data_IF_809850283232
#
_entry.id   IF_809850283232
#
_cell.length_a   1.000
_cell.length_b   1.000
_cell.length_c   1.000
_cell.angle_alpha   90.00
_cell.angle_beta   90.00
_cell.angle_gamma   90.00
#
_symmetry.space_group_name_H-M   'P 1'
#
loop_
_entity.id
_entity.type
_entity.pdbx_description
1 polymer ?
#
# COMPACT_ATOMS: atom_id res chain seq x y z
N UNK A 1 -21.67 -65.39 26.03
CA UNK A 1 -21.14 -66.87 26.06
C UNK A 1 -19.68 -66.85 26.12
N UNK A 2 -19.33 -67.50 27.23
CA UNK A 2 -17.93 -68.13 27.82
C UNK A 2 -17.12 -69.22 27.21
N UNK A 3 -16.15 -68.96 26.31
CA UNK A 3 -15.45 -70.27 25.74
C UNK A 3 -14.69 -70.83 26.66
N UNK A 4 -14.74 -71.99 27.21
CA UNK A 4 -13.55 -72.64 28.03
C UNK A 4 -13.27 -73.81 27.10
N UNK A 5 -11.56 -73.78 27.05
CA UNK A 5 -10.56 -74.31 26.51
C UNK A 5 -10.48 -75.77 27.22
N UNK A 6 -10.41 -76.20 26.78
CA UNK A 6 -10.26 -77.74 27.72
C UNK A 6 -8.49 -78.29 27.28
N UNK A 7 -8.32 -77.97 26.42
CA UNK A 7 -6.70 -78.49 26.17
C UNK A 7 -6.00 -77.65 26.20
N UNK A 8 -4.43 -78.24 26.70
CA UNK A 8 -3.17 -77.36 26.48
C UNK A 8 -2.97 -76.57 25.34
N UNK A 9 -2.70 -75.24 25.30
CA UNK A 9 -2.56 -74.86 24.25
C UNK A 9 -1.12 -74.51 24.20
N UNK A 10 -0.74 -75.48 23.01
CA UNK A 10 0.97 -75.83 22.87
C UNK A 10 1.12 -75.02 21.42
N UNK A 11 0.85 -74.01 20.81
CA UNK A 11 1.39 -72.74 19.86
C UNK A 11 0.54 -71.74 20.15
N UNK A 12 0.96 -70.79 20.04
CA UNK A 12 0.09 -69.23 20.02
C UNK A 12 1.41 -68.59 18.67
N UNK A 13 0.51 -68.03 17.59
CA UNK A 13 0.93 -67.17 16.91
C UNK A 13 0.29 -65.66 16.94
N UNK A 14 1.34 -64.78 16.85
CA UNK A 14 1.25 -63.10 17.20
C UNK A 14 0.86 -62.73 15.61
N UNK A 15 -0.48 -62.16 15.16
CA UNK A 15 -1.08 -61.75 14.03
C UNK A 15 -0.21 -60.42 13.89
N UNK A 16 1.23 -59.94 13.48
CA UNK A 16 1.60 -58.54 13.57
C UNK A 16 0.84 -58.35 11.95
N UNK A 17 0.54 -56.69 12.42
CA UNK A 17 -0.28 -55.95 11.98
C UNK A 17 0.87 -55.94 10.56
N UNK A 18 -0.27 -56.11 8.98
CA UNK A 18 0.50 -56.33 7.62
C UNK A 18 0.59 -54.43 7.45
N UNK A 19 1.30 -53.65 7.33
CA UNK A 19 1.32 -52.28 7.35
C UNK A 19 0.37 -51.73 5.63
N UNK A 20 0.15 -52.33 4.97
CA UNK A 20 -0.61 -52.60 3.95
C UNK A 20 -1.64 -51.99 4.15
N UNK A 21 -2.60 -52.72 5.08
CA UNK A 21 -3.56 -52.29 5.27
C UNK A 21 -4.63 -51.19 5.73
N UNK A 22 -3.39 -50.36 6.51
CA UNK A 22 -3.66 -48.97 7.09
C UNK A 22 -3.34 -47.83 6.05
N UNK A 23 -3.58 -48.10 5.15
CA UNK A 23 -2.96 -46.93 4.15
C UNK A 23 -4.89 -46.68 2.98
N UNK A 24 -5.62 -47.13 2.98
CA UNK A 24 -7.36 -47.41 2.28
C UNK A 24 -8.53 -46.89 3.14
N UNK A 25 -8.08 -45.94 4.50
CA UNK A 25 -9.15 -45.47 5.27
C UNK A 25 -8.56 -43.78 5.81
N UNK A 26 -7.87 -43.43 4.88
CA UNK A 26 -7.85 -41.54 5.26
C UNK A 26 -8.87 -41.29 4.78
N UNK A 27 -10.22 -40.87 5.60
CA UNK A 27 -10.96 -40.37 5.59
C UNK A 27 -10.57 -38.51 5.35
N UNK A 28 -10.68 -37.63 4.44
CA UNK A 28 -10.68 -36.52 4.43
C UNK A 28 -10.87 -35.69 5.63
N UNK A 29 -9.80 -35.32 6.41
CA UNK A 29 -9.37 -34.34 7.20
C UNK A 29 -9.60 -32.85 6.63
N UNK A 30 -10.88 -32.75 6.97
CA UNK A 30 -11.41 -31.45 6.62
C UNK A 30 -10.64 -30.63 7.68
N UNK A 31 -9.47 -30.70 7.02
CA UNK A 31 -8.75 -29.48 7.83
C UNK A 31 -9.42 -28.19 7.90
N UNK A 32 -9.70 -27.66 9.04
CA UNK A 32 -10.24 -26.12 9.44
C UNK A 32 -9.13 -25.51 9.00
N UNK A 33 -8.61 -24.84 7.80
CA UNK A 33 -7.43 -24.45 7.13
C UNK A 33 -7.95 -23.10 7.33
N UNK A 34 -7.22 -22.76 8.32
CA UNK A 34 -7.11 -21.43 8.69
C UNK A 34 -6.57 -20.44 7.71
N UNK A 35 -6.85 -19.38 7.38
CA UNK A 35 -6.11 -18.53 5.83
C UNK A 35 -5.25 -18.56 6.22
N UNK A 36 -3.97 -18.83 5.49
CA UNK A 36 -2.82 -17.90 5.83
C UNK A 36 -2.68 -16.56 5.91
N UNK A 37 -1.92 -16.08 6.95
CA UNK A 37 -1.85 -15.00 7.09
C UNK A 37 0.11 -14.91 6.86
N UNK A 38 0.17 -13.31 6.09
CA UNK A 38 1.75 -12.61 6.15
C UNK A 38 2.23 -12.94 7.54
N UNK A 39 3.37 -13.88 7.26
CA UNK A 39 4.38 -14.21 8.49
C UNK A 39 5.85 -14.02 8.22
N UNK A 40 7.04 -14.14 9.19
CA UNK A 40 8.55 -13.91 8.53
C UNK A 40 8.60 -15.49 8.23
N UNK A 41 7.73 -16.45 8.34
CA UNK A 41 7.98 -17.90 7.96
C UNK A 41 7.72 -17.88 6.62
N UNK A 42 6.78 -16.91 5.71
CA UNK A 42 6.61 -17.24 4.73
C UNK A 42 7.21 -16.76 3.36
N UNK A 43 7.83 -18.53 2.94
CA UNK A 43 8.88 -18.45 1.67
C UNK A 43 8.74 -17.57 0.38
N UNK A 44 9.71 -17.23 -0.38
CA UNK A 44 9.68 -16.37 -1.32
C UNK A 44 9.60 -17.08 -2.48
N UNK A 45 8.18 -16.88 -3.06
CA UNK A 45 7.66 -17.69 -4.04
C UNK A 45 8.35 -17.22 -5.69
N UNK A 46 8.55 -18.22 -5.99
CA UNK A 46 9.25 -18.05 -7.85
C UNK A 46 8.38 -16.46 -8.54
N UNK A 47 7.45 -16.96 -8.41
CA UNK A 47 6.90 -15.66 -9.70
C UNK A 47 6.42 -14.58 -8.19
N UNK A 48 6.48 -12.87 -8.63
CA UNK A 48 6.03 -11.83 -7.86
C UNK A 48 5.41 -10.86 -8.67
N UNK A 49 4.10 -10.39 -8.48
CA UNK A 49 3.89 -9.57 -9.46
C UNK A 49 3.89 -8.11 -8.93
N UNK A 50 4.78 -7.11 -9.09
CA UNK A 50 5.27 -5.75 -9.40
C UNK A 50 4.79 -4.81 -10.05
N UNK A 51 4.44 -3.59 -9.31
CA UNK A 51 4.13 -2.07 -9.22
C UNK A 51 5.21 -1.16 -9.38
N UNK A 52 5.97 -0.88 -10.32
CA UNK A 52 6.75 0.40 -10.18
C UNK A 52 5.95 2.17 -10.35
N UNK A 53 6.46 2.81 -9.59
CA UNK A 53 6.35 4.02 -9.65
C UNK A 53 7.60 5.11 -9.55
N UNK A 54 6.95 5.89 -10.04
CA UNK A 54 8.29 7.01 -10.34
C UNK A 54 8.18 8.13 -9.80
N UNK A 55 8.79 8.72 -9.35
CA UNK A 55 9.51 9.91 -8.10
C UNK A 55 10.79 10.66 -8.67
N UNK A 56 9.91 12.14 -8.94
CA UNK A 56 11.30 12.92 -9.74
C UNK A 56 11.04 14.46 -8.76
N UNK A 57 12.02 14.72 -8.03
CA UNK A 57 11.76 15.99 -7.11
C UNK A 57 12.28 17.13 -7.67
N UNK A 58 11.58 18.22 -8.15
CA UNK A 58 11.96 19.29 -9.12
C UNK A 58 13.54 19.46 -8.72
N UNK A 59 14.34 19.80 -7.80
CA UNK A 59 15.31 19.79 -7.56
C UNK A 59 16.56 18.77 -8.10
N UNK A 60 15.97 17.36 -7.89
CA UNK A 60 16.66 16.33 -8.40
C UNK A 60 16.94 16.25 -9.70
N UNK A 61 18.39 15.99 -9.79
CA UNK A 61 18.92 15.36 -11.09
C UNK A 61 18.43 13.90 -11.32
N UNK A 62 18.31 13.10 -11.25
CA UNK A 62 17.24 12.14 -11.27
C UNK A 62 16.44 11.42 -10.71
N UNK A 63 16.06 10.99 -11.45
CA UNK A 63 14.29 9.96 -10.76
C UNK A 63 14.77 8.92 -10.46
N UNK A 64 13.73 8.52 -8.99
CA UNK A 64 13.66 7.56 -8.59
C UNK A 64 12.71 6.69 -8.85
N UNK A 65 12.90 5.10 -8.83
CA UNK A 65 11.88 4.32 -9.31
C UNK A 65 11.63 3.49 -8.04
N UNK A 66 10.33 3.11 -7.74
CA UNK A 66 9.87 2.10 -6.40
C UNK A 66 9.40 1.18 -6.62
N UNK A 67 9.41 -0.70 -6.99
CA UNK A 67 8.90 -0.96 -7.34
C UNK A 67 8.84 -1.74 -6.06
N UNK A 68 7.32 -2.00 -6.08
CA UNK A 68 6.54 -3.03 -4.62
C UNK A 68 5.80 -3.97 -5.13
N UNK A 69 6.52 -5.63 -4.66
CA UNK A 69 6.04 -6.77 -5.70
C UNK A 69 5.50 -7.34 -4.49
N UNK A 70 4.16 -8.06 -4.67
CA UNK A 70 3.34 -8.68 -4.16
C UNK A 70 2.79 -10.01 -4.39
N UNK A 71 2.62 -10.65 -3.00
CA UNK A 71 2.08 -12.02 -2.70
C UNK A 71 0.99 -12.15 -3.29
N UNK A 72 0.38 -13.32 -3.62
CA UNK A 72 -0.76 -13.28 -3.28
C UNK A 72 -0.81 -14.73 -2.20
N UNK A 73 -2.00 -14.63 -1.08
CA UNK A 73 -2.31 -14.98 0.20
C UNK A 73 -3.27 -15.95 -0.26
N UNK A 74 -3.58 -17.38 -0.18
CA UNK A 74 -5.11 -18.16 -0.72
C UNK A 74 -5.93 -17.93 -1.61
N UNK A 75 -4.72 -17.97 -2.31
CA UNK A 75 -5.46 -18.03 -3.91
C UNK A 75 -6.57 -19.05 -4.71
N UNK A 76 -7.63 -18.71 -5.22
CA UNK A 76 -8.54 -19.33 -5.81
C UNK A 76 -9.85 -19.86 -3.98
N UNK A 77 -9.40 -19.19 -3.11
CA UNK A 77 -10.32 -19.11 -1.87
C UNK A 77 -11.09 -18.17 -1.34
N UNK A 78 -11.68 -17.83 -0.72
CA UNK A 78 -12.91 -16.91 0.06
C UNK A 78 -11.68 -16.00 0.76
N UNK A 79 -10.96 -16.18 1.25
CA UNK A 79 -9.62 -15.42 1.71
C UNK A 79 -8.54 -15.16 1.31
N UNK A 80 -8.82 -14.95 -0.04
CA UNK A 80 -7.65 -14.58 -1.11
C UNK A 80 -6.96 -13.16 -0.74
N UNK A 81 -5.88 -12.70 -0.66
CA UNK A 81 -5.56 -11.29 0.33
C UNK A 81 -4.39 -11.39 -0.86
N UNK A 82 -4.07 -10.00 -1.29
CA UNK A 82 -2.76 -9.54 -2.05
C UNK A 82 -2.33 -8.68 -0.90
N UNK A 83 -0.42 -9.04 -0.51
CA UNK A 83 0.24 -8.28 0.31
C UNK A 83 1.67 -7.81 -0.21
N UNK A 84 1.98 -7.01 0.59
CA UNK A 84 2.96 -6.11 -0.21
C UNK A 84 4.41 -6.87 0.48
N UNK A 85 5.05 -7.63 -0.11
CA UNK A 85 6.29 -8.74 -0.11
C UNK A 85 7.64 -8.22 -0.14
N UNK A 86 7.93 -7.24 -1.12
CA UNK A 86 9.26 -6.70 -0.82
C UNK A 86 9.26 -5.17 -1.69
N UNK A 87 9.80 -4.16 -1.66
CA UNK A 87 10.37 -2.75 -1.89
C UNK A 87 11.55 -3.02 -2.56
N UNK A 88 11.69 -2.45 -3.86
CA UNK A 88 13.07 -1.95 -4.31
C UNK A 88 13.32 -0.68 -4.44
N UNK A 89 13.86 0.28 -4.43
CA UNK A 89 14.37 1.57 -4.36
C UNK A 89 15.58 1.70 -5.42
N UNK A 90 15.15 2.22 -6.65
CA UNK A 90 16.33 2.57 -7.66
C UNK A 90 16.44 3.75 -7.84
N UNK A 91 17.82 4.43 -8.12
CA UNK A 91 17.93 5.77 -8.52
C UNK A 91 19.61 5.52 -9.23
N UNK A 92 19.44 6.26 -10.58
CA UNK A 92 21.07 6.82 -10.59
C UNK A 92 22.00 7.67 -9.45
N UNK A 93 20.60 8.66 -8.90
CA UNK A 93 22.11 9.63 -7.92
C UNK A 93 22.25 9.02 -6.86
N UNK A 94 23.59 9.27 -6.44
CA UNK A 94 24.32 8.43 -5.76
C UNK A 94 24.35 9.40 -4.08
N UNK A 95 23.80 10.47 -4.24
CA UNK A 95 23.55 11.54 -3.16
C UNK A 95 22.93 10.69 -2.16
N UNK A 96 22.42 9.51 -2.25
CA UNK A 96 21.34 8.93 -1.04
C UNK A 96 21.39 7.78 -0.88
N UNK A 97 22.34 6.80 -1.77
CA UNK A 97 22.40 5.71 -1.92
C UNK A 97 22.86 4.86 -0.65
N UNK A 98 23.25 5.19 0.36
CA UNK A 98 23.37 4.60 1.21
C UNK A 98 21.75 4.30 2.66
N UNK A 99 20.94 5.21 2.63
CA UNK A 99 19.88 5.28 3.31
C UNK A 99 18.43 4.54 2.56
N UNK A 100 18.65 5.09 0.89
CA UNK A 100 18.00 4.35 0.24
C UNK A 100 17.90 2.83 0.34
N UNK A 101 19.19 2.01 0.17
CA UNK A 101 19.29 0.62 0.40
C UNK A 101 19.01 0.00 1.95
N UNK A 102 19.41 1.22 3.01
CA UNK A 102 18.77 0.74 4.44
C UNK A 102 17.31 0.70 4.33
N UNK A 103 16.84 2.00 3.88
CA UNK A 103 15.16 1.72 3.92
C UNK A 103 14.55 0.71 2.97
N UNK A 104 15.60 0.47 1.78
CA UNK A 104 14.65 -0.94 1.04
C UNK A 104 14.19 -2.00 1.86
N UNK A 105 15.71 -2.55 2.41
CA UNK A 105 15.82 -3.17 3.49
C UNK A 105 14.98 -3.47 4.57
N UNK A 106 14.82 -2.49 5.63
CA UNK A 106 13.71 -2.27 6.46
C UNK A 106 12.66 -2.62 5.98
N UNK A 107 12.05 -1.58 4.78
CA UNK A 107 10.63 -1.55 4.50
C UNK A 107 10.32 -3.34 3.85
N UNK A 108 10.90 -4.25 3.39
CA UNK A 108 10.91 -5.25 2.57
C UNK A 108 11.04 -6.20 4.12
N UNK A 109 11.88 -5.92 5.09
CA UNK A 109 11.79 -7.15 6.21
C UNK A 109 10.93 -6.65 7.23
N UNK A 110 9.54 -5.34 7.04
CA UNK A 110 8.17 -5.09 7.44
C UNK A 110 7.41 -5.62 6.65
N UNK A 111 7.73 -5.74 5.71
CA UNK A 111 6.62 -6.34 4.53
C UNK A 111 6.34 -7.91 4.70
N UNK A 112 7.39 -8.06 4.79
CA UNK A 112 7.72 -10.20 5.29
C UNK A 112 7.32 -10.22 6.66
N UNK A 113 7.87 -9.44 7.94
CA UNK A 113 6.99 -10.03 8.87
C UNK A 113 5.52 -9.66 8.58
N UNK A 114 4.86 -9.49 7.97
CA UNK A 114 3.88 -8.96 7.93
C UNK A 114 2.58 -8.32 9.50
N UNK A 115 1.49 -8.88 9.48
CA UNK A 115 0.62 -8.18 10.01
C UNK A 115 -0.09 -6.56 9.63
N UNK A 116 -0.31 -5.78 10.62
CA UNK A 116 -0.83 -4.20 9.92
C UNK A 116 0.73 -3.11 9.84
N UNK A 117 0.60 -3.17 8.20
CA UNK A 117 1.74 -2.68 7.76
C UNK A 117 1.64 -1.53 7.26
N UNK A 118 0.24 -1.11 7.05
CA UNK A 118 -0.30 0.32 6.93
C UNK A 118 0.33 1.70 7.93
N UNK A 119 0.47 1.49 9.34
CA UNK A 119 1.54 2.23 9.92
C UNK A 119 2.88 2.69 9.31
N UNK A 120 3.37 2.30 8.43
CA UNK A 120 4.48 2.51 7.95
C UNK A 120 4.36 3.82 7.06
N UNK A 121 2.95 4.28 6.57
CA UNK A 121 2.96 5.35 5.70
C UNK A 121 2.68 6.64 6.42
N UNK A 122 2.41 6.36 7.97
CA UNK A 122 2.43 7.41 9.12
C UNK A 122 3.79 8.10 8.99
N UNK A 123 4.63 6.86 9.76
CA UNK A 123 6.09 6.73 10.01
C UNK A 123 6.84 6.95 9.30
N UNK A 124 6.58 6.99 7.52
CA UNK A 124 7.52 7.87 6.62
C UNK A 124 6.88 9.08 6.21
N UNK A 125 5.64 9.76 6.54
CA UNK A 125 5.30 10.91 6.05
C UNK A 125 5.91 11.98 7.08
N UNK A 126 5.83 11.28 8.68
CA UNK A 126 6.52 11.93 9.41
C UNK A 126 7.77 12.86 9.22
N UNK A 127 8.76 11.37 8.41
CA UNK A 127 9.98 12.45 8.08
C UNK A 127 10.22 13.66 7.19
N UNK A 128 10.44 14.75 7.97
CA UNK A 128 11.19 15.83 7.68
C UNK A 128 12.54 16.26 6.80
N UNK A 129 12.39 17.12 5.50
CA UNK A 129 14.26 17.22 5.20
C UNK A 129 14.21 18.63 5.94
N UNK A 130 15.74 18.84 6.32
CA UNK A 130 15.99 19.87 7.07
C UNK A 130 16.05 20.97 6.62
N UNK A 131 15.78 20.86 4.99
CA UNK A 131 16.01 21.75 3.91
C UNK A 131 14.30 22.50 3.73
N UNK A 132 13.21 22.13 4.46
CA UNK A 132 11.75 22.35 4.72
C UNK A 132 11.36 21.73 3.57
N UNK A 133 11.64 20.69 2.33
CA UNK A 133 10.52 19.52 1.48
C UNK A 133 10.64 20.44 0.34
N UNK A 134 9.79 20.38 -0.76
CA UNK A 134 9.80 20.31 -1.57
C UNK A 134 7.93 20.57 -2.57
N UNK A 135 7.53 21.28 -3.63
CA UNK A 135 6.30 21.04 -4.32
C UNK A 135 6.55 19.97 -5.71
N UNK A 136 5.79 19.09 -5.63
CA UNK A 136 5.57 18.46 -6.85
C UNK A 136 4.84 19.22 -7.69
N UNK A 137 4.93 18.54 -9.51
CA UNK A 137 3.62 19.15 -10.11
C UNK A 137 2.19 18.67 -9.96
N UNK A 138 1.50 20.02 -9.53
CA UNK A 138 -0.11 19.55 -9.55
C UNK A 138 0.46 20.53 -8.09
N UNK A 139 1.27 21.58 -7.79
CA UNK A 139 1.52 22.24 -6.04
C UNK A 139 1.34 21.08 -4.98
N UNK A 140 0.93 20.32 -5.01
CA UNK A 140 1.21 19.10 -3.73
C UNK A 140 2.68 19.47 -3.41
N UNK A 141 2.59 19.60 -1.84
CA UNK A 141 3.88 19.78 -1.03
C UNK A 141 4.17 18.40 -0.41
N UNK A 142 5.56 18.02 -0.15
CA UNK A 142 6.35 17.01 0.09
C UNK A 142 6.88 17.51 1.26
N UNK A 143 6.96 17.08 2.54
CA UNK A 143 7.82 17.60 3.28
C UNK A 143 9.45 17.12 3.56
N UNK A 144 9.43 15.15 3.02
CA UNK A 144 11.06 15.09 2.48
C UNK A 144 10.69 14.20 1.35
N UNK A 145 11.88 13.97 0.76
CA UNK A 145 11.65 12.54 -0.09
C UNK A 145 11.23 11.25 0.41
N UNK A 146 11.54 11.33 1.58
CA UNK A 146 10.90 9.87 2.26
C UNK A 146 9.43 9.73 2.50
N UNK A 147 8.98 11.39 2.64
CA UNK A 147 7.36 11.49 3.23
C UNK A 147 6.54 11.35 1.18
N UNK A 148 7.62 11.52 0.03
CA UNK A 148 7.04 10.91 -0.53
C UNK A 148 7.22 9.58 -1.46
N UNK A 149 8.02 8.39 -0.97
CA UNK A 149 8.33 7.45 -0.39
C UNK A 149 7.03 7.03 0.03
N UNK A 150 6.93 6.83 1.59
CA UNK A 150 5.50 6.94 1.97
C UNK A 150 4.24 7.03 1.56
N UNK A 151 3.94 7.99 0.35
CA UNK A 151 2.75 8.56 -0.09
C UNK A 151 2.68 7.45 -1.04
N UNK A 152 3.80 6.86 -1.57
CA UNK A 152 3.97 5.91 -3.11
C UNK A 152 3.37 4.27 -2.67
N UNK A 153 4.04 4.31 -1.49
CA UNK A 153 3.88 3.14 -0.57
C UNK A 153 2.05 2.64 -0.39
N UNK A 154 1.67 3.94 0.60
CA UNK A 154 0.27 4.07 0.49
C UNK A 154 -0.52 4.25 -0.59
N UNK A 155 -0.22 5.08 -1.96
CA UNK A 155 -1.55 4.51 -2.77
C UNK A 155 -1.24 3.41 -3.47
N UNK A 156 0.27 2.65 -3.26
CA UNK A 156 0.11 0.97 -3.64
C UNK A 156 -0.79 0.00 -2.81
N UNK A 157 -0.85 0.20 -1.20
CA UNK A 157 -2.25 -0.34 -0.19
C UNK A 157 -3.74 -0.10 -0.84
N UNK A 158 -3.65 0.72 -1.23
CA UNK A 158 -4.98 1.12 -1.46
C UNK A 158 -5.38 0.33 -2.97
N UNK A 159 -4.25 0.73 -3.83
CA UNK A 159 -4.35 0.06 -5.10
C UNK A 159 -4.71 -2.14 -5.01
N UNK A 160 -3.85 -1.88 -3.64
CA UNK A 160 -4.54 -3.50 -3.54
C UNK A 160 -5.15 -3.66 -2.19
N UNK A 161 -5.57 -2.98 -1.57
CA UNK A 161 -7.31 -3.17 -0.97
C UNK A 161 -6.80 -3.41 0.68
N UNK A 162 -5.38 -2.32 1.16
CA UNK A 162 -4.76 -2.74 2.44
C UNK A 162 -5.50 -1.19 3.08
N UNK A 163 -5.53 -0.30 2.13
CA UNK A 163 -6.11 1.22 2.49
C UNK A 163 -7.30 1.50 1.90
N UNK A 164 -8.19 2.18 2.81
CA UNK A 164 -9.34 2.43 2.47
C UNK A 164 -8.95 3.64 1.47
N UNK A 165 -9.53 4.08 0.20
CA UNK A 165 -9.08 5.25 -0.66
C UNK A 165 -10.34 6.10 -0.23
N UNK A 166 -10.20 6.96 0.46
CA UNK A 166 -11.21 8.29 0.79
C UNK A 166 -11.25 9.07 -0.64
N UNK A 167 -12.62 8.21 -0.68
CA UNK A 167 -12.78 9.17 -2.06
C UNK A 167 -14.27 10.03 -1.97
N UNK A 168 -13.48 10.99 -3.22
CA UNK A 168 -14.49 12.37 -2.51
C UNK A 168 -16.13 12.16 -2.63
N UNK A 169 -16.89 12.20 -2.07
CA UNK A 169 -18.33 12.20 -2.61
C UNK A 169 -18.84 12.93 -3.86
N UNK A 170 -20.14 12.42 -4.21
CA UNK A 170 -20.42 12.48 -5.80
C UNK A 170 -20.80 14.26 -5.99
N UNK A 171 -21.32 14.51 -4.51
CA UNK A 171 -21.91 15.94 -4.11
C UNK A 171 -20.46 17.05 -4.03
N UNK A 172 -19.53 16.56 -3.10
CA UNK A 172 -18.48 16.93 -3.21
C UNK A 172 -17.38 17.66 -4.74
N UNK A 173 -17.14 16.07 -5.36
CA UNK A 173 -16.81 16.51 -6.30
C UNK A 173 -17.11 17.27 -8.15
N UNK A 174 -19.12 17.20 -7.67
CA UNK A 174 -19.57 18.52 -8.18
C UNK A 174 -19.71 19.65 -7.73
N UNK A 175 -19.81 20.01 -6.78
CA UNK A 175 -19.33 21.31 -6.09
C UNK A 175 -18.04 21.81 -6.51
N UNK A 176 -16.95 20.87 -6.46
CA UNK A 176 -15.68 21.88 -6.67
C UNK A 176 -15.26 21.67 -8.12
N UNK A 177 -15.78 21.18 -9.09
CA UNK A 177 -16.51 21.31 -10.03
C UNK A 177 -16.83 22.55 -10.95
N UNK A 178 -17.97 22.81 -10.12
CA UNK A 178 -18.84 24.18 -10.13
C UNK A 178 -18.23 25.45 -9.74
N UNK A 179 -17.31 25.02 -8.48
CA UNK A 179 -16.69 26.11 -8.19
C UNK A 179 -15.15 26.39 -9.03
N UNK A 180 -14.38 25.34 -9.68
CA UNK A 180 -13.63 25.58 -10.41
C UNK A 180 -13.90 26.44 -11.93
N UNK A 181 -15.30 25.74 -12.30
CA UNK A 181 -15.69 26.81 -13.74
C UNK A 181 -16.34 27.82 -13.05
N UNK A 182 -16.92 28.63 -11.93
CA UNK A 182 -16.90 29.63 -11.75
C UNK A 182 -15.69 30.73 -11.27
N UNK A 183 -14.94 30.06 -11.01
CA UNK A 183 -13.50 30.66 -10.81
C UNK A 183 -12.82 31.02 -11.93
N UNK A 184 -12.67 30.36 -13.05
CA UNK A 184 -12.51 30.55 -14.15
C UNK A 184 -13.16 31.69 -14.91
N UNK A 185 -14.37 31.40 -15.17
CA UNK A 185 -14.82 32.24 -15.91
C UNK A 185 -15.04 33.61 -15.36
N UNK A 186 -15.01 34.05 -13.90
CA UNK A 186 -14.66 35.51 -13.40
C UNK A 186 -13.25 35.68 -13.44
N UNK A 187 -12.51 34.98 -13.88
CA UNK A 187 -10.64 35.31 -14.29
C UNK A 187 -10.51 35.11 -15.09
N UNK A 188 -10.66 35.58 -16.19
CA UNK A 188 -10.23 36.31 -17.21
C UNK A 188 -8.76 36.65 -17.46
N UNK A 189 -7.42 36.74 -17.25
CA UNK A 189 -6.93 36.70 -17.11
C UNK A 189 -5.27 35.73 -17.64
N UNK A 190 -5.50 35.27 -18.87
CA UNK A 190 -4.10 34.66 -19.31
C UNK A 190 -2.96 35.28 -19.65
N UNK A 191 -2.63 34.71 -18.23
CA UNK A 191 -0.73 35.10 -18.45
C UNK A 191 -0.31 33.56 -19.43
N UNK A 192 -0.04 33.41 -20.14
CA UNK A 192 0.68 32.58 -20.92
C UNK A 192 2.32 32.58 -20.22
N UNK A 193 2.02 31.93 -19.26
CA UNK A 193 3.43 30.95 -18.62
C UNK A 193 2.57 29.22 -19.06
N UNK A 194 3.61 29.17 -19.51
CA UNK A 194 3.83 27.62 -20.27
C UNK A 194 4.33 26.80 -18.85
N UNK A 195 3.84 26.62 -17.88
CA UNK A 195 3.63 25.92 -16.83
C UNK A 195 2.39 25.92 -16.00
N UNK A 196 1.83 25.49 -16.61
CA UNK A 196 0.03 24.42 -16.21
C UNK A 196 0.28 23.70 -15.29
N UNK A 197 -0.27 24.55 -14.15
CA UNK A 197 -0.58 24.27 -12.89
C UNK A 197 -1.94 24.19 -12.98
N UNK A 198 -2.51 22.96 -11.70
CA UNK A 198 -4.09 22.60 -11.96
C UNK A 198 -4.97 23.74 -11.01
N UNK A 199 -4.21 24.61 -10.94
CA UNK A 199 -4.78 25.52 -9.78
C UNK A 199 -4.38 27.13 -10.19
N UNK A 200 -5.18 28.00 -9.71
CA UNK A 200 -4.57 29.41 -10.04
C UNK A 200 -3.43 29.72 -9.46
N UNK A 201 -2.74 30.71 -10.05
CA UNK A 201 -1.48 31.68 -9.63
C UNK A 201 -1.82 32.25 -8.32
N UNK A 202 -2.61 33.08 -7.85
CA UNK A 202 -3.09 33.15 -6.24
C UNK A 202 -3.35 32.42 -5.39
N UNK A 203 -3.66 31.15 -5.68
CA UNK A 203 -3.73 30.02 -4.70
C UNK A 203 -2.90 29.75 -3.76
N UNK A 204 -3.75 29.44 -2.60
CA UNK A 204 -2.37 29.32 -1.50
C UNK A 204 -2.56 28.06 -0.30
N UNK A 205 -1.89 27.66 -0.13
CA UNK A 205 -1.40 26.05 0.66
C UNK A 205 -2.63 25.72 1.38
N UNK A 206 -3.42 24.83 1.17
CA UNK A 206 -4.27 23.73 2.00
C UNK A 206 -3.58 23.41 3.07
N UNK A 207 -4.08 23.40 4.78
CA UNK A 207 -3.81 22.93 5.33
C UNK A 207 -3.66 21.16 5.72
N UNK A 208 -4.99 20.91 5.43
CA UNK A 208 -5.46 19.40 5.23
C UNK A 208 -4.71 18.90 4.24
N UNK A 209 -4.72 19.02 3.02
CA UNK A 209 -4.27 18.56 1.43
C UNK A 209 -3.09 18.58 1.34
N UNK A 210 -2.18 19.63 1.86
CA UNK A 210 -1.31 20.16 1.35
C UNK A 210 -0.67 21.23 0.13
N UNK A 211 -2.23 20.94 -0.83
CA UNK A 211 -1.69 21.37 -2.16
C UNK A 211 -2.02 22.92 -2.30
N UNK A 212 -1.80 23.75 -3.23
CA UNK A 212 -1.49 24.82 -3.42
C UNK A 212 -2.76 25.46 -4.50
N UNK A 213 -3.96 24.81 -3.73
CA UNK A 213 -5.40 24.84 -4.05
C UNK A 213 -6.30 25.74 -3.56
N UNK A 214 -5.74 26.47 -2.86
CA UNK A 214 -7.06 27.21 -1.89
C UNK A 214 -7.03 28.39 -2.45
N UNK A 215 -8.42 28.93 -2.71
CA UNK A 215 -8.89 30.25 -3.23
C UNK A 215 -9.85 30.78 -2.31
N UNK A 216 -10.07 32.08 -2.44
CA UNK A 216 -11.25 32.66 -1.65
C UNK A 216 -12.21 33.37 -3.04
N UNK A 217 -13.54 32.33 -3.00
CA UNK A 217 -14.52 32.91 -3.60
C UNK A 217 -15.48 33.22 -2.27
N UNK A 218 -16.22 34.39 -2.67
CA UNK A 218 -17.71 34.77 -2.00
C UNK A 218 -17.27 35.01 -0.50
N UNK A 219 -15.96 35.58 -0.06
CA UNK A 219 -15.65 35.36 1.55
C UNK A 219 -14.98 34.25 2.01
N UNK A 220 -14.97 33.25 1.43
CA UNK A 220 -14.84 31.88 1.84
C UNK A 220 -13.79 31.35 1.07
N UNK A 221 -12.24 30.84 2.03
CA UNK A 221 -11.52 30.28 1.46
C UNK A 221 -12.11 28.64 1.32
N UNK A 222 -11.93 28.30 0.39
CA UNK A 222 -12.35 26.68 -0.55
C UNK A 222 -11.02 25.67 -0.94
N UNK A 223 -10.64 24.89 -0.97
CA UNK A 223 -9.35 24.06 -1.18
C UNK A 223 -9.83 23.55 -2.43
N UNK A 224 -9.68 23.58 -4.10
CA UNK A 224 -10.34 23.22 -5.00
C UNK A 224 -9.83 21.79 -5.23
N UNK A 225 -8.48 21.40 -4.43
CA UNK A 225 -8.34 19.83 -4.87
C UNK A 225 -8.82 18.52 -3.73
N UNK A 226 -9.22 19.42 -2.17
CA UNK A 226 -9.77 18.36 -1.62
C UNK A 226 -11.29 18.57 -1.13
N UNK A 227 -11.74 20.02 -1.69
CA UNK A 227 -12.50 20.99 -0.80
C UNK A 227 -12.48 21.07 0.49
N UNK A 228 -11.82 21.11 1.10
CA UNK A 228 -12.09 21.41 2.54
C UNK A 228 -12.51 23.20 2.20
N UNK A 229 -12.71 23.84 3.35
CA UNK A 229 -13.77 24.70 3.31
C UNK A 229 -14.10 25.30 4.14
N UNK A 230 -13.85 26.68 4.88
CA UNK A 230 -13.68 26.95 6.65
C UNK A 230 -14.98 28.03 6.72
N UNK A 231 -15.86 27.23 5.27
CA UNK A 231 -17.45 27.98 6.16
C UNK A 231 -18.68 26.52 5.85
N UNK A 232 -18.41 25.70 6.10
CA UNK A 232 -19.19 24.32 6.16
C UNK A 232 -19.07 23.50 4.76
#
# INVERSE_FOLDING_TARGET
MTVKISNKIVGYRVKKADPEAAAEHQAPVQADTKPVQMNEYIERPDFLLGTTYKIKPPVAEHAMYITINDILLNEGTDHESRQPYEVFINSKSMEHFQWVIALTRVISAVFRKGGDVTFLVEELRSVYDPNGGYFKKGGVFMPSLVAEIGAVIEKHLKAIGLLESEEMSETTKRILAEKRAEFEATHTTATNDEKASDYPANATMCGKCSTKAVIVMDGCATCLSCGDSKCG
#
